data_IF_023409808673
#
_entry.id   IF_023409808673
#
_cell.length_a   1.000
_cell.length_b   1.000
_cell.length_c   1.000
_cell.angle_alpha   90.00
_cell.angle_beta   90.00
_cell.angle_gamma   90.00
#
_symmetry.space_group_name_H-M   'P 1'
#
loop_
_entity.id
_entity.type
_entity.pdbx_description
1 polymer ?
#
# COMPACT_ATOMS: atom_id res chain seq x y z
N UNK A 1 -19.94 -10.16 8.08
CA UNK A 1 -19.81 -10.94 6.87
C UNK A 1 -18.32 -11.04 6.58
N UNK A 2 -17.11 -11.61 6.20
CA UNK A 2 -15.93 -11.03 6.34
C UNK A 2 -15.54 -10.03 4.96
N UNK A 3 -14.53 -9.59 4.81
CA UNK A 3 -13.98 -8.47 4.16
C UNK A 3 -12.58 -9.08 3.40
N UNK A 4 -12.43 -8.76 2.50
CA UNK A 4 -11.17 -8.86 1.78
C UNK A 4 -10.08 -7.59 1.50
N UNK A 5 -8.97 -7.98 2.42
CA UNK A 5 -8.27 -6.70 2.95
C UNK A 5 -6.94 -6.72 1.27
N UNK A 6 -6.82 -5.85 0.98
CA UNK A 6 -5.15 -6.17 0.18
C UNK A 6 -4.31 -4.83 0.59
N UNK A 7 -3.35 -5.59 1.48
CA UNK A 7 -2.45 -4.70 2.15
C UNK A 7 -0.83 -4.44 2.00
N UNK A 8 -0.21 -3.63 1.16
CA UNK A 8 1.06 -3.31 0.58
C UNK A 8 2.33 -2.99 1.46
N UNK A 9 3.06 -3.95 1.85
CA UNK A 9 3.83 -3.56 2.81
C UNK A 9 3.88 -4.50 3.83
N UNK A 10 3.60 -5.64 3.66
CA UNK A 10 2.65 -6.75 5.31
C UNK A 10 4.44 -7.29 5.21
N UNK A 11 4.93 -6.84 5.30
CA UNK A 11 6.67 -7.98 5.60
C UNK A 11 7.05 -7.45 6.59
N UNK A 12 6.75 -6.20 7.31
CA UNK A 12 6.96 -5.36 8.75
C UNK A 12 6.51 -4.44 9.11
N UNK A 13 6.59 -4.07 10.36
CA UNK A 13 5.86 -3.07 11.30
C UNK A 13 4.38 -3.17 10.83
N UNK A 14 4.16 -1.99 10.97
CA UNK A 14 2.64 -1.41 11.18
C UNK A 14 1.88 -2.68 9.57
N UNK A 15 2.23 -2.59 8.77
CA UNK A 15 2.10 -3.49 8.04
C UNK A 15 0.89 -5.21 8.05
N UNK A 16 2.25 -5.94 9.16
CA UNK A 16 2.08 -6.63 9.85
C UNK A 16 1.16 -6.64 10.74
N UNK A 17 0.88 -5.90 11.53
CA UNK A 17 0.24 -5.34 12.33
C UNK A 17 -1.64 -5.24 11.74
N UNK A 18 -1.61 -4.48 10.52
CA UNK A 18 -2.97 -4.27 10.23
C UNK A 18 -3.13 -6.02 9.73
N UNK A 19 -2.33 -6.63 9.20
CA UNK A 19 -2.58 -8.19 8.07
C UNK A 19 -3.30 -8.91 9.55
N UNK A 20 -2.58 -8.89 10.64
CA UNK A 20 -2.42 -9.44 11.79
C UNK A 20 -4.03 -9.72 12.28
N UNK A 21 -4.39 -7.82 12.38
CA UNK A 21 -5.55 -7.45 13.39
C UNK A 21 -7.14 -7.92 12.19
N UNK A 22 -6.51 -7.87 10.88
CA UNK A 22 -7.94 -7.84 9.77
C UNK A 22 -8.11 -9.81 9.64
N UNK A 23 -6.84 -9.97 9.89
CA UNK A 23 -7.09 -11.85 9.96
C UNK A 23 -7.73 -12.32 11.58
N UNK A 24 -7.14 -11.68 13.05
CA UNK A 24 -7.87 -12.21 14.03
C UNK A 24 -9.48 -11.50 14.25
N UNK A 25 -10.15 -10.70 13.30
CA UNK A 25 -10.99 -9.96 12.89
C UNK A 25 -12.02 -10.87 11.94
N UNK A 26 -11.22 -12.07 11.35
CA UNK A 26 -12.05 -13.27 10.46
C UNK A 26 -12.32 -12.42 9.39
N UNK A 27 -11.21 -11.85 8.66
CA UNK A 27 -11.33 -11.10 7.73
C UNK A 27 -9.82 -12.05 6.57
N UNK A 28 -10.44 -11.91 5.01
CA UNK A 28 -9.70 -12.62 4.06
C UNK A 28 -8.41 -11.82 4.10
N UNK A 29 -6.97 -11.85 3.83
CA UNK A 29 -6.04 -10.60 3.46
C UNK A 29 -5.33 -11.44 2.62
N UNK A 30 -4.56 -10.12 1.48
CA UNK A 30 -3.57 -10.76 0.70
C UNK A 30 -2.76 -9.59 1.33
N UNK A 31 -1.75 -10.17 1.95
CA UNK A 31 -0.37 -9.85 2.28
C UNK A 31 0.52 -9.53 1.21
N UNK A 32 1.51 -8.97 0.89
CA UNK A 32 2.48 -8.26 -0.46
C UNK A 32 3.71 -7.50 -0.10
N UNK A 33 4.35 -8.02 -0.68
CA UNK A 33 5.62 -7.43 -0.19
C UNK A 33 6.77 -7.51 -1.76
N UNK A 34 7.67 -7.07 -1.50
CA UNK A 34 8.95 -7.72 -2.76
C UNK A 34 9.26 -8.71 -2.05
N UNK A 35 9.82 -9.00 -0.99
CA UNK A 35 10.21 -10.37 -0.74
C UNK A 35 8.66 -11.21 -0.21
N UNK A 36 8.48 -12.00 -0.36
CA UNK A 36 7.11 -13.09 -0.02
C UNK A 36 7.55 -13.96 0.90
N UNK A 37 9.15 -14.19 1.01
CA UNK A 37 9.41 -15.30 2.61
C UNK A 37 9.22 -14.75 3.68
N UNK A 38 9.64 -13.33 3.62
CA UNK A 38 9.90 -12.28 4.49
C UNK A 38 8.20 -12.21 5.29
N UNK A 39 7.53 -11.63 4.21
CA UNK A 39 5.64 -11.54 4.39
C UNK A 39 5.08 -13.17 5.13
N UNK A 40 5.68 -14.49 4.24
CA UNK A 40 5.21 -15.53 4.92
C UNK A 40 5.85 -16.14 6.33
N UNK A 41 6.82 -15.66 7.02
CA UNK A 41 7.41 -15.88 7.34
C UNK A 41 6.67 -15.12 9.34
N UNK A 42 5.96 -13.30 8.38
CA UNK A 42 5.76 -12.70 9.54
C UNK A 42 4.59 -12.99 9.81
N UNK A 43 3.59 -13.78 8.71
CA UNK A 43 2.24 -13.68 8.77
C UNK A 43 1.75 -15.33 9.12
N UNK A 44 2.70 -15.79 8.67
CA UNK A 44 2.41 -17.65 9.11
C UNK A 44 1.83 -18.26 8.11
N UNK A 45 1.14 -18.97 8.40
CA UNK A 45 0.43 -19.79 6.99
C UNK A 45 -1.53 -20.12 7.56
N UNK A 46 -2.29 -19.23 6.58
CA UNK A 46 -3.86 -19.12 6.89
C UNK A 46 -4.47 -19.86 5.43
N UNK A 47 -5.38 -20.03 5.45
CA UNK A 47 -6.84 -20.64 4.56
C UNK A 47 -6.95 -19.43 3.93
N UNK A 48 -7.05 -18.34 4.99
CA UNK A 48 -7.64 -16.62 4.94
C UNK A 48 -6.93 -15.88 4.53
N UNK A 49 -5.30 -16.14 4.52
CA UNK A 49 -3.98 -15.64 4.14
C UNK A 49 -4.03 -16.07 2.46
N UNK A 50 -3.78 -14.86 1.54
CA UNK A 50 -2.71 -15.20 0.85
C UNK A 50 -1.28 -14.38 0.37
N UNK A 51 -0.38 -14.71 0.26
CA UNK A 51 0.83 -13.94 0.25
C UNK A 51 1.34 -14.03 -1.26
N UNK A 52 1.29 -12.39 -2.14
CA UNK A 52 2.05 -12.03 -3.24
C UNK A 52 2.80 -10.89 -3.14
N UNK A 53 3.57 -11.62 -4.23
CA UNK A 53 4.86 -10.47 -4.61
C UNK A 53 4.16 -9.18 -5.29
N UNK A 54 4.75 -8.19 -4.60
CA UNK A 54 4.51 -6.87 -5.16
C UNK A 54 5.43 -5.62 -4.76
N UNK A 55 6.26 -5.09 -6.44
CA UNK A 55 6.88 -4.36 -5.86
C UNK A 55 5.75 -2.67 -6.80
N UNK A 56 5.36 -2.09 -5.85
CA UNK A 56 4.34 -1.19 -5.98
C UNK A 56 4.45 0.06 -6.92
N UNK A 57 5.80 0.09 -7.21
CA UNK A 57 6.38 1.07 -8.36
C UNK A 57 6.07 0.59 -9.56
N UNK A 58 6.20 -0.71 -9.83
CA UNK A 58 5.56 -1.32 -11.23
C UNK A 58 4.04 -1.76 -11.00
N UNK A 59 3.28 -1.17 -12.45
CA UNK A 59 2.05 -1.44 -12.34
C UNK A 59 1.45 -2.49 -12.84
N UNK A 60 2.41 -3.46 -13.55
CA UNK A 60 2.29 -4.44 -13.56
C UNK A 60 2.08 -5.93 -12.58
N UNK A 61 2.89 -5.52 -11.21
CA UNK A 61 2.93 -6.29 -10.51
C UNK A 61 1.62 -6.65 -9.48
N UNK A 62 1.13 -4.85 -9.75
CA UNK A 62 -0.45 -4.39 -8.93
C UNK A 62 -1.38 -5.11 -9.83
N UNK A 63 -1.44 -5.00 -11.14
CA UNK A 63 -2.22 -5.83 -11.70
C UNK A 63 -2.08 -7.27 -11.67
N UNK A 64 -1.33 -7.62 -11.55
CA UNK A 64 -1.38 -9.15 -11.21
C UNK A 64 -1.35 -9.34 -9.60
N UNK A 65 -1.07 -8.73 -8.76
CA UNK A 65 -1.68 -8.49 -7.61
C UNK A 65 -3.30 -8.54 -7.18
N UNK A 66 -3.41 -7.80 -7.72
CA UNK A 66 -5.22 -7.79 -7.95
C UNK A 66 -5.95 -8.86 -8.80
N UNK A 67 -5.21 -9.23 -9.59
CA UNK A 67 -5.92 -10.72 -9.99
C UNK A 67 -5.94 -11.89 -9.25
N UNK A 68 -4.81 -12.06 -8.64
CA UNK A 68 -4.66 -13.05 -7.72
C UNK A 68 -5.57 -13.06 -6.64
N UNK A 69 -5.56 -12.08 -6.39
CA UNK A 69 -6.77 -11.35 -5.34
C UNK A 69 -8.19 -11.47 -5.62
N UNK A 70 -8.70 -11.35 -6.41
CA UNK A 70 -10.34 -12.05 -7.07
C UNK A 70 -10.12 -13.22 -7.53
N UNK A 71 -9.16 -13.71 -7.64
CA UNK A 71 -8.38 -15.34 -8.59
C UNK A 71 -8.86 -15.98 -7.10
N UNK A 72 -8.65 -15.90 -5.73
CA UNK A 72 -8.38 -16.29 -4.57
C UNK A 72 -9.59 -16.37 -3.62
N UNK A 73 -10.20 -14.91 -4.09
CA UNK A 73 -10.96 -14.43 -2.95
C UNK A 73 -12.01 -14.28 -3.57
N UNK A 74 -12.62 -13.83 -4.96
CA UNK A 74 -13.76 -13.76 -5.29
C UNK A 74 -13.85 -12.11 -5.42
N UNK A 75 -13.23 -10.79 -4.63
CA UNK A 75 -13.44 -9.63 -4.68
C UNK A 75 -12.22 -8.89 -3.86
N UNK A 76 -12.21 -7.46 -3.52
CA UNK A 76 -11.13 -6.37 -3.19
C UNK A 76 -12.09 -5.75 -1.89
N UNK A 77 -12.22 -5.69 -0.84
CA UNK A 77 -13.15 -4.42 -0.01
C UNK A 77 -12.13 -3.91 0.48
N UNK A 78 -11.31 -3.53 1.08
CA UNK A 78 -10.52 -2.86 1.94
C UNK A 78 -8.84 -3.13 0.89
N UNK A 79 -8.32 -1.22 0.53
CA UNK A 79 -6.75 -1.77 -0.33
C UNK A 79 -6.29 -0.71 1.12
N UNK A 80 -5.39 -1.20 1.09
CA UNK A 80 -3.90 -0.33 2.81
C UNK A 80 -3.04 -0.33 1.75
N UNK A 81 -2.99 0.88 1.29
CA UNK A 81 -1.68 1.41 0.40
C UNK A 81 -0.88 1.87 2.34
N UNK A 82 0.45 0.93 2.44
CA UNK A 82 1.15 1.37 3.83
C UNK A 82 2.69 1.23 3.25
N UNK A 83 2.92 0.64 2.33
CA UNK A 83 4.28 0.09 1.52
C UNK A 83 4.76 1.94 1.45
N UNK A 84 6.21 2.29 2.11
CA UNK A 84 6.89 3.62 1.81
C UNK A 84 8.33 3.39 2.29
N UNK A 85 8.84 4.05 1.76
CA UNK A 85 10.90 4.31 2.14
C UNK A 85 10.37 5.60 3.40
N UNK A 86 11.61 6.00 3.62
CA UNK A 86 12.21 7.62 4.16
C UNK A 86 13.74 7.36 3.90
N UNK A 87 14.09 8.32 3.37
CA UNK A 87 15.23 8.42 3.03
C UNK A 87 15.86 10.23 3.60
N UNK A 88 16.54 10.30 4.81
CA UNK A 88 16.41 11.31 5.22
C UNK A 88 18.07 11.83 5.51
N UNK A 89 17.99 13.06 5.79
CA UNK A 89 19.19 14.00 4.84
C UNK A 89 19.00 15.37 4.97
N UNK A 90 20.17 16.67 4.67
CA UNK A 90 20.60 17.61 4.29
C UNK A 90 19.76 17.50 2.90
N UNK A 91 19.01 18.45 2.35
CA UNK A 91 18.67 18.40 0.99
C UNK A 91 19.61 18.42 -0.18
N UNK A 92 20.67 18.59 -0.06
CA UNK A 92 21.70 19.55 -0.98
C UNK A 92 22.31 17.83 -0.87
N UNK A 93 22.42 17.26 0.62
CA UNK A 93 23.13 15.58 0.20
C UNK A 93 22.63 14.61 -0.29
N UNK A 94 21.02 14.96 -0.69
CA UNK A 94 20.16 13.65 -0.92
C UNK A 94 20.50 13.40 -2.46
N UNK A 95 20.87 12.25 -2.76
CA UNK A 95 21.26 12.16 -4.23
C UNK A 95 19.35 11.92 -4.85
N UNK A 96 19.73 12.48 -6.49
CA UNK A 96 18.61 12.78 -7.17
C UNK A 96 17.92 11.50 -7.04
N UNK A 97 18.46 10.41 -7.46
CA UNK A 97 17.76 9.08 -7.18
C UNK A 97 17.50 8.44 -5.93
N UNK A 98 17.68 8.74 -4.83
CA UNK A 98 16.92 8.65 -3.47
C UNK A 98 15.57 9.61 -3.67
N UNK A 99 15.78 11.00 -4.28
CA UNK A 99 14.35 11.48 -3.78
C UNK A 99 13.65 10.84 -5.49
N UNK A 100 13.92 10.59 -6.02
CA UNK A 100 12.71 9.57 -7.39
C UNK A 100 12.69 8.41 -6.91
N UNK A 101 13.46 7.75 -6.21
CA UNK A 101 12.83 6.50 -4.78
C UNK A 101 11.93 6.58 -4.40
N UNK A 102 12.19 7.97 -3.52
CA UNK A 102 11.14 8.12 -2.16
C UNK A 102 9.57 8.44 -3.08
N UNK A 103 9.76 9.36 -4.05
CA UNK A 103 8.43 9.56 -4.55
C UNK A 103 7.67 8.89 -5.78
N UNK A 104 8.54 8.12 -6.26
CA UNK A 104 8.12 6.31 -6.84
C UNK A 104 7.24 5.19 -5.83
N UNK A 105 8.03 5.17 -4.84
CA UNK A 105 7.50 4.70 -4.08
C UNK A 105 6.33 5.14 -2.86
N UNK A 106 6.65 6.24 -2.36
CA UNK A 106 5.65 6.62 -1.25
C UNK A 106 4.66 7.45 -2.04
N UNK A 107 4.26 7.72 -2.86
CA UNK A 107 3.35 8.41 -3.61
C UNK A 107 3.34 7.76 -5.14
N UNK A 108 3.70 7.71 -6.30
CA UNK A 108 3.55 6.85 -7.51
C UNK A 108 3.03 5.97 -7.02
N UNK A 109 3.90 4.78 -6.32
CA UNK A 109 3.36 3.13 -5.96
C UNK A 109 1.92 2.98 -5.58
N UNK A 110 0.90 4.47 -4.41
CA UNK A 110 0.43 3.84 -4.11
C UNK A 110 -0.93 4.17 -5.21
N UNK A 111 -0.58 5.47 -6.04
CA UNK A 111 -1.76 5.70 -7.16
C UNK A 111 -1.62 4.33 -8.07
N UNK A 112 -0.78 3.68 -8.55
CA UNK A 112 -0.40 2.39 -8.99
C UNK A 112 -1.81 1.08 -8.68
N UNK A 113 -1.26 1.00 -7.94
CA UNK A 113 -2.04 -0.02 -6.45
C UNK A 113 -3.53 0.69 -6.60
N UNK A 114 -3.93 1.75 -6.28
CA UNK A 114 -5.58 2.15 -6.56
C UNK A 114 -5.85 2.31 -7.88
N UNK A 115 -5.22 2.47 -8.57
CA UNK A 115 -5.47 2.17 -10.23
C UNK A 115 -6.14 0.73 -10.65
N UNK A 116 -5.34 -0.09 -9.79
CA UNK A 116 -5.76 -1.38 -10.67
C UNK A 116 -6.85 -2.34 -9.67
N UNK A 117 -7.09 -1.74 -8.44
CA UNK A 117 -7.99 -2.22 -7.43
C UNK A 117 -9.06 -1.36 -7.94
N UNK A 118 -9.08 -0.23 -8.23
CA UNK A 118 -10.51 0.48 -8.51
C UNK A 118 -11.36 0.01 -9.35
N UNK A 119 -11.17 -0.85 -10.66
CA UNK A 119 -11.86 -1.32 -11.20
C UNK A 119 -13.01 -2.22 -10.83
N UNK A 120 -12.03 -2.87 -9.74
CA UNK A 120 -12.68 -4.46 -8.91
C UNK A 120 -13.62 -3.37 -8.24
N UNK A 121 -13.17 -2.55 -7.25
CA UNK A 121 -14.13 -1.79 -6.04
C UNK A 121 -15.32 -1.20 -7.15
N UNK A 122 -15.07 -0.72 -8.48
CA UNK A 122 -16.32 0.35 -8.80
C UNK A 122 -17.35 -1.24 -9.37
N UNK A 123 -16.68 -2.09 -9.77
CA UNK A 123 -17.86 -3.35 -10.12
C UNK A 123 -18.93 -4.00 -9.33
N UNK A 124 -18.51 -4.16 -8.34
CA UNK A 124 -18.54 -4.46 -6.76
C UNK A 124 -19.88 -3.25 -6.25
N UNK A 125 -19.29 -2.26 -6.64
CA UNK A 125 -20.06 -0.88 -6.00
C UNK A 125 -19.89 -0.39 -4.67
N UNK A 126 -18.66 -1.08 -4.36
CA UNK A 126 -18.57 -1.15 -2.70
C UNK A 126 -17.10 -1.19 -2.72
N UNK A 127 -16.08 -0.18 -1.52
CA UNK A 127 -15.26 -0.28 -1.63
C UNK A 127 -14.45 0.57 -0.68
N UNK A 128 -12.92 0.42 -0.06
CA UNK A 128 -12.48 1.36 1.14
C UNK A 128 -11.06 1.11 0.75
N UNK A 129 -10.31 2.75 0.19
CA UNK A 129 -8.98 3.23 0.34
C UNK A 129 -8.42 3.52 1.41
N UNK A 130 -7.51 2.95 2.09
CA UNK A 130 -7.08 3.68 3.10
C UNK A 130 -5.68 3.93 2.49
N UNK A 131 -4.70 4.84 2.75
CA UNK A 131 -3.44 5.25 2.52
C UNK A 131 -2.80 5.88 3.57
N UNK A 132 -1.71 5.35 4.46
CA UNK A 132 -0.73 5.77 5.30
C UNK A 132 -0.14 6.87 5.17
N UNK A 133 -0.69 8.18 5.22
CA UNK A 133 0.35 9.09 5.57
C UNK A 133 0.89 9.51 6.44
N UNK A 134 1.49 10.80 7.06
CA UNK A 134 2.09 10.96 7.82
C UNK A 134 2.04 12.61 8.74
N UNK A 135 2.37 13.04 9.71
CA UNK A 135 2.34 14.64 9.91
C UNK A 135 3.55 15.18 8.74
N UNK A 136 4.43 14.76 8.12
CA UNK A 136 4.58 14.85 7.61
C UNK A 136 4.12 15.41 6.07
N UNK A 137 2.74 15.35 5.96
CA UNK A 137 2.14 15.39 4.66
C UNK A 137 1.11 16.84 5.23
N UNK A 138 1.51 17.21 6.23
CA UNK A 138 0.85 18.58 6.27
C UNK A 138 1.88 19.85 7.20
N UNK A 139 2.85 19.34 7.90
CA UNK A 139 4.02 20.30 7.87
C UNK A 139 5.26 19.27 7.41
N UNK A 140 6.23 19.99 7.19
CA UNK A 140 7.80 20.19 6.72
C UNK A 140 8.68 20.17 8.14
N UNK A 141 9.64 18.86 7.67
CA UNK A 141 10.51 19.00 9.54
C UNK A 141 12.16 19.02 8.67
N UNK A 142 12.92 19.09 9.60
CA UNK A 142 14.17 18.84 8.91
C UNK A 142 14.80 17.68 8.57
N UNK A 143 15.68 17.32 7.83
CA UNK A 143 16.27 16.29 7.46
C UNK A 143 14.96 14.97 6.70
N UNK A 144 13.80 15.58 6.29
CA UNK A 144 12.94 15.11 5.63
C UNK A 144 11.96 15.22 4.89
N UNK A 145 12.61 16.59 3.47
CA UNK A 145 12.28 16.80 1.73
C UNK A 145 12.01 15.90 1.45
N UNK A 146 12.28 14.93 0.49
CA UNK A 146 11.93 14.19 0.29
C UNK A 146 10.65 12.88 0.51
N UNK A 147 10.58 13.10 1.63
CA UNK A 147 9.63 12.18 2.15
C UNK A 147 8.29 13.21 2.68
N UNK A 148 8.79 14.70 3.00
CA UNK A 148 7.73 15.28 3.54
C UNK A 148 6.94 15.63 1.80
N UNK A 149 7.97 15.75 0.77
CA UNK A 149 7.23 16.38 -0.01
C UNK A 149 6.53 14.92 -1.27
N UNK A 150 6.50 13.94 -0.70
CA UNK A 150 6.18 12.40 -0.76
C UNK A 150 4.58 12.35 -0.27
N UNK A 151 4.66 12.90 1.18
CA UNK A 151 3.15 12.84 1.95
C UNK A 151 2.54 14.15 1.80
N UNK A 152 2.87 15.31 1.12
CA UNK A 152 1.90 16.30 1.42
C UNK A 152 1.39 15.97 -0.27
N UNK A 153 1.98 15.40 -1.22
CA UNK A 153 1.48 14.35 -2.39
C UNK A 153 0.49 13.86 -2.49
N UNK A 154 0.46 13.02 -1.50
CA UNK A 154 -0.40 11.76 -1.18
C UNK A 154 -1.31 12.58 -0.49
N UNK A 155 -1.62 13.34 0.60
CA UNK A 155 -2.77 14.29 1.21
C UNK A 155 -3.66 15.19 -0.57
N UNK A 156 -2.98 15.76 -1.16
CA UNK A 156 -3.12 16.18 -2.23
C UNK A 156 -3.82 15.33 -3.10
N UNK A 157 -3.67 13.78 -3.10
CA UNK A 157 -3.78 13.14 -4.25
C UNK A 157 -4.85 12.06 -3.58
N UNK A 158 -5.18 12.26 -2.16
CA UNK A 158 -5.99 11.41 -1.82
C UNK A 158 -7.61 12.60 -1.12
N UNK A 159 -7.29 13.64 -1.64
CA UNK A 159 -8.63 14.48 -1.58
C UNK A 159 -9.63 14.53 -2.91
N UNK A 160 -9.38 13.62 -4.06
CA UNK A 160 -10.16 13.48 -5.24
C UNK A 160 -11.16 12.87 -4.64
N UNK A 161 -12.22 13.16 -4.59
CA UNK A 161 -13.73 12.77 -5.04
C UNK A 161 -14.12 12.51 -5.80
N UNK A 162 -14.57 11.29 -6.47
CA UNK A 162 -15.36 10.39 -7.34
C UNK A 162 -16.32 11.13 -7.43
N UNK A 163 -17.31 11.74 -8.50
CA UNK A 163 -18.15 11.83 -8.27
C UNK A 163 -19.27 10.35 -8.41
N UNK A 164 -20.27 10.55 -7.65
CA UNK A 164 -20.77 9.25 -7.85
C UNK A 164 -21.91 8.76 -8.16
#
# INVERSE_FOLDING_TARGET
>A
MSKVWLITGAGRGLGVDIANAALEAGHNVVATGRNTDRVARALGKSADLLVVKLDITKPTDAESAVKASVDKFGRIDVLVNNAANFYAGFFEELLPEQMERQLSTSLVGPMNVTRAVLPVMRKQRSGLIITISSTAGLIGFEFGTAYAASKFGVEGWTCFRHPS
#
